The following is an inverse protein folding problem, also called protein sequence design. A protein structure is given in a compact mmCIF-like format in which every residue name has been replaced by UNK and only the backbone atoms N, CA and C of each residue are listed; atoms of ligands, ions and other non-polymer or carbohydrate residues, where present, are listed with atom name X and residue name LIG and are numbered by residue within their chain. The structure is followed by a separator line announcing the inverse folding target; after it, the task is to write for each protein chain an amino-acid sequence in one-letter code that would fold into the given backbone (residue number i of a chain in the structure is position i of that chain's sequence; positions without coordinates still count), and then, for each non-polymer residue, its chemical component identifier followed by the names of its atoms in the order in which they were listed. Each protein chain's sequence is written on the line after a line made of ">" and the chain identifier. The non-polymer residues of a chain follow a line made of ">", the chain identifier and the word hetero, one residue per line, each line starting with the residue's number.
data_IF_767420860410
#
_entry.id   IF_767420860410
#
_cell.length_a   1.000
_cell.length_b   1.000
_cell.length_c   1.000
_cell.angle_alpha   90.00
_cell.angle_beta   90.00
_cell.angle_gamma   90.00
#
_symmetry.space_group_name_H-M   'P 1'
#
loop_
_entity.id
_entity.type
_entity.pdbx_description
1 polymer ?
#
# COMPACT_ATOMS: atom_id res chain seq x y z
N UNK A 1 -13.14 4.11 -8.23
CA UNK A 1 -12.42 4.20 -7.20
C UNK A 1 -11.46 3.78 -6.45
N UNK A 2 -10.32 4.07 -5.91
CA UNK A 2 -9.16 3.14 -5.56
C UNK A 2 -8.70 4.15 -4.10
N UNK A 3 -8.96 3.54 -3.35
CA UNK A 3 -8.54 3.33 -1.76
C UNK A 3 -7.99 2.57 -1.33
N UNK A 4 -6.99 2.92 -0.09
CA UNK A 4 -6.32 1.88 0.56
C UNK A 4 -6.92 2.34 2.04
N UNK A 5 -6.70 1.36 3.19
CA UNK A 5 -6.97 0.46 4.20
C UNK A 5 -6.07 0.03 5.22
N UNK A 6 -6.40 0.37 6.27
CA UNK A 6 -5.42 -0.47 7.13
C UNK A 6 -6.12 -1.10 8.11
N UNK A 7 -7.63 -0.32 8.29
CA UNK A 7 -8.39 -0.77 9.05
C UNK A 7 -9.92 -0.99 8.27
N UNK A 8 -10.75 -2.50 7.63
CA UNK A 8 -11.37 -2.54 6.89
C UNK A 8 -13.08 -1.33 7.57
N UNK A 9 -12.84 -0.65 6.21
CA UNK A 9 -14.11 0.47 6.07
C UNK A 9 -13.26 1.87 6.40
N UNK A 10 -11.87 1.96 6.92
CA UNK A 10 -11.66 3.51 7.14
C UNK A 10 -10.12 3.81 6.42
N UNK A 11 -10.65 4.59 5.30
CA UNK A 11 -9.72 4.95 4.33
C UNK A 11 -8.52 5.80 4.95
N UNK A 12 -7.41 5.53 4.63
CA UNK A 12 -6.37 6.05 4.59
C UNK A 12 -5.64 7.24 4.02
N UNK A 13 -5.72 8.59 4.99
CA UNK A 13 -5.96 9.74 3.86
C UNK A 13 -3.95 10.37 3.35
N UNK A 14 -3.65 9.58 4.09
CA UNK A 14 -1.77 9.16 3.72
C UNK A 14 -1.82 9.28 2.56
N UNK A 15 -0.70 9.99 1.47
CA UNK A 15 -0.60 9.54 0.10
C UNK A 15 0.61 8.41 0.56
N UNK A 16 0.85 7.30 0.23
CA UNK A 16 2.35 6.66 0.33
C UNK A 16 3.60 6.90 -0.58
N UNK A 17 4.42 6.83 0.01
CA UNK A 17 5.98 6.59 -1.56
C UNK A 17 5.92 5.30 -1.52
N UNK A 18 5.81 4.54 -2.95
CA UNK A 18 5.80 3.64 -3.29
C UNK A 18 6.82 2.97 -4.23
N UNK A 19 7.42 2.28 -4.17
CA UNK A 19 8.74 1.55 -4.69
C UNK A 19 8.42 0.34 -5.22
N UNK A 20 8.19 -0.30 -6.51
CA UNK A 20 7.80 -1.08 -7.43
C UNK A 20 9.08 -1.82 -7.97
N UNK A 21 9.41 -3.18 -7.86
CA UNK A 21 10.34 -3.72 -8.75
C UNK A 21 10.06 -5.22 -9.17
N UNK A 22 9.80 -5.74 -10.41
CA UNK A 22 9.83 -6.87 -10.91
C UNK A 22 10.69 -7.77 -11.24
N UNK A 23 10.97 -8.85 -11.79
CA UNK A 23 11.59 -9.89 -11.95
C UNK A 23 12.12 -9.77 -13.10
N UNK A 24 12.98 -10.09 -14.01
CA UNK A 24 13.49 -10.34 -15.18
C UNK A 24 12.71 -10.84 -16.22
N UNK A 25 11.85 -12.05 -15.57
CA UNK A 25 11.04 -12.94 -16.72
C UNK A 25 9.81 -12.58 -16.53
N UNK A 26 9.23 -11.70 -15.62
CA UNK A 26 7.94 -11.12 -15.28
C UNK A 26 7.07 -11.58 -14.79
N UNK A 27 7.81 -12.21 -13.90
CA UNK A 27 6.64 -13.62 -13.67
C UNK A 27 6.67 -13.30 -11.98
N UNK A 28 6.84 -12.66 -11.28
CA UNK A 28 6.77 -12.05 -9.96
C UNK A 28 7.42 -10.42 -9.69
N UNK A 29 6.86 -9.83 -8.55
CA UNK A 29 7.32 -8.33 -8.23
C UNK A 29 6.91 -8.67 -7.03
N UNK A 30 7.12 -7.19 -6.48
CA UNK A 30 7.28 -6.57 -4.83
C UNK A 30 6.85 -5.09 -4.91
N UNK A 31 6.08 -4.77 -4.42
CA UNK A 31 5.76 -3.43 -3.89
C UNK A 31 6.06 -2.81 -2.47
N UNK A 32 6.95 -2.23 -1.95
CA UNK A 32 7.12 -1.51 -1.01
C UNK A 32 5.73 -0.09 -0.69
N UNK A 33 4.82 -0.23 -0.19
CA UNK A 33 4.75 1.12 0.67
C UNK A 33 5.45 1.91 1.73
N UNK A 34 5.62 2.78 1.45
CA UNK A 34 6.04 3.67 3.08
C UNK A 34 4.69 4.80 3.61
N UNK A 35 4.12 4.85 3.95
CA UNK A 35 3.72 6.41 4.47
C UNK A 35 4.33 6.63 5.78
N UNK A 36 4.17 7.85 5.76
CA UNK A 36 4.87 8.78 6.46
C UNK A 36 3.07 8.99 7.17
N UNK A 37 3.89 9.47 9.02
CA UNK A 37 2.62 9.94 9.53
C UNK A 37 1.61 9.58 9.28
N UNK A 38 0.90 8.41 9.13
CA UNK A 38 -0.05 8.18 8.38
C UNK A 38 -1.81 8.40 9.62
N UNK A 39 -2.50 8.37 8.89
CA UNK A 39 -3.52 8.62 9.70
C UNK A 39 -3.82 7.36 10.40
N UNK A 40 -3.68 5.81 10.25
CA UNK A 40 -4.07 4.77 10.81
C UNK A 40 -3.29 4.68 12.42
N UNK A 41 -2.00 5.68 12.16
CA UNK A 41 -0.88 5.86 13.83
C UNK A 41 -1.26 7.16 14.38
N UNK A 42 -2.46 7.73 14.36
CA UNK A 42 -3.14 9.04 15.13
C UNK A 42 -3.65 8.48 16.13
N UNK A 43 -3.46 9.19 17.22
CA UNK A 43 -3.94 8.76 18.80
C UNK A 43 -5.14 9.11 18.85
N UNK A 44 -6.00 9.73 17.62
CA UNK A 44 -7.39 9.83 17.66
C UNK A 44 -8.28 8.39 17.09
N UNK A 45 -7.04 7.30 16.54
CA UNK A 45 -8.20 6.28 15.90
C UNK A 45 -7.64 4.79 16.89
N UNK A 46 -8.29 4.30 17.07
CA UNK A 46 -8.58 3.25 17.83
C UNK A 46 -8.77 1.54 17.05
N UNK A 47 -9.21 2.26 16.18
CA UNK A 47 -9.13 0.83 15.18
C UNK A 47 -7.91 -0.11 15.13
N UNK A 48 -7.77 -1.52 15.21
CA UNK A 48 -6.20 -2.16 14.85
C UNK A 48 -6.37 -2.12 13.49
N UNK A 49 -5.04 -1.90 13.42
CA UNK A 49 -4.18 -2.60 12.05
C UNK A 49 -4.32 -3.85 11.60
N UNK A 50 -5.05 -4.29 10.43
CA UNK A 50 -4.86 -5.59 10.67
C UNK A 50 -4.70 -6.00 9.39
N UNK A 51 -3.83 -4.94 8.24
CA UNK A 51 -3.35 -5.33 7.04
C UNK A 51 -3.67 -4.12 6.41
N UNK A 52 -2.84 -3.91 4.90
CA UNK A 52 -3.04 -3.28 4.11
C UNK A 52 -4.24 -3.87 2.88
N UNK A 53 -5.22 -2.67 2.75
CA UNK A 53 -5.81 -3.21 1.27
C UNK A 53 -6.13 -2.51 0.75
N UNK A 54 -5.95 -2.34 -0.97
CA UNK A 54 -5.87 -1.96 -1.52
C UNK A 54 -7.26 -2.15 -2.32
N UNK A 55 -8.19 -1.40 -2.70
CA UNK A 55 -9.85 -1.75 -2.80
C UNK A 55 -9.99 -0.64 -3.96
N UNK A 56 -10.08 -1.42 -5.10
CA UNK A 56 -11.21 -0.34 -6.26
C UNK A 56 -11.68 -1.26 -6.59
N UNK A 57 -12.47 -1.14 -8.34
CA UNK A 57 -13.76 -1.01 -8.44
C UNK A 57 -13.47 -3.17 -9.12
N UNK A 58 -12.23 -3.56 -9.05
CA UNK A 58 -12.40 -4.58 -9.77
C UNK A 58 -12.03 -5.31 -8.20
N UNK A 59 -12.12 -5.31 -6.86
CA UNK A 59 -12.06 -5.75 -6.15
C UNK A 59 -11.03 -4.96 -5.22
N UNK A 60 -10.39 -6.08 -4.05
CA UNK A 60 -9.20 -6.22 -2.89
C UNK A 60 -8.13 -6.63 -3.10
N UNK A 61 -6.88 -5.96 -3.14
CA UNK A 61 -5.70 -6.70 -2.76
C UNK A 61 -5.29 -6.42 -1.22
N UNK A 62 -4.41 -7.64 -0.44
CA UNK A 62 -4.46 -7.49 0.62
C UNK A 62 -2.90 -8.28 1.10
N UNK A 63 -2.17 -7.64 1.72
CA UNK A 63 -1.20 -7.73 2.75
C UNK A 63 -1.74 -7.56 3.80
N UNK A 64 -0.55 -8.38 4.79
CA UNK A 64 -0.79 -8.72 6.51
C UNK A 64 0.93 -8.15 6.59
N UNK A 65 1.51 -8.21 5.66
CA UNK A 65 3.19 -8.19 5.83
C UNK A 65 3.09 -5.92 6.46
N UNK A 66 2.85 -5.66 7.38
CA UNK A 66 2.37 -4.45 7.31
C UNK A 66 3.43 -4.51 9.15
N UNK A 67 4.18 -3.12 8.90
CA UNK A 67 5.40 -3.05 10.13
C UNK A 67 4.99 -1.34 10.49
N UNK A 68 4.81 -0.96 11.78
CA UNK A 68 5.08 0.22 12.14
C UNK A 68 6.75 0.38 12.39
N UNK A 69 7.15 1.97 12.12
CA UNK A 69 8.43 2.09 12.27
C UNK A 69 8.04 2.87 13.54
N UNK A 70 9.01 2.76 14.92
CA UNK A 70 8.75 3.86 15.86
C UNK A 70 10.40 4.62 15.97
N UNK A 71 10.06 6.18 16.35
CA UNK A 71 11.14 7.00 16.58
C UNK A 71 10.94 7.27 18.11
N UNK A 72 11.79 7.34 18.75
CA UNK A 72 11.95 7.42 20.51
C UNK A 72 11.01 7.36 21.22
N UNK A 73 10.17 6.10 20.52
CA UNK A 73 8.70 5.52 21.03
C UNK A 73 7.88 5.72 20.60
N UNK A 74 7.83 6.66 19.74
CA UNK A 74 6.48 7.11 19.15
C UNK A 74 6.91 6.36 18.05
N UNK A 75 5.23 5.94 17.38
CA UNK A 75 5.06 5.35 16.08
C UNK A 75 4.95 6.31 15.19
N UNK A 76 5.59 5.99 14.05
CA UNK A 76 5.94 7.31 13.16
C UNK A 76 5.47 7.06 11.63
N UNK A 77 6.01 5.62 11.31
CA UNK A 77 5.25 5.50 9.88
C UNK A 77 4.89 3.68 9.61
N UNK A 78 4.68 3.90 8.61
CA UNK A 78 4.01 2.02 8.23
C UNK A 78 4.66 1.94 7.07
N UNK A 79 5.34 1.16 6.92
CA UNK A 79 6.07 -0.33 5.93
C UNK A 79 5.11 -0.53 5.57
N UNK A 80 4.91 -1.05 4.26
CA UNK A 80 3.79 -2.29 3.85
C UNK A 80 4.32 -3.09 2.84
N UNK A 81 4.60 -4.28 2.91
CA UNK A 81 5.00 -5.25 1.38
C UNK A 81 4.26 -6.12 0.88
N UNK A 82 4.06 -5.93 -0.47
CA UNK A 82 3.16 -6.78 -1.08
C UNK A 82 3.97 -7.86 -2.11
N UNK A 83 3.61 -8.84 -2.10
CA UNK A 83 4.23 -9.79 -3.15
C UNK A 83 3.66 -10.22 -3.88
N UNK A 84 3.71 -10.11 -5.46
CA UNK A 84 3.19 -10.77 -6.44
C UNK A 84 3.51 -11.62 -7.25
N UNK A 85 2.79 -13.02 -6.93
CA UNK A 85 3.73 -13.99 -7.16
C UNK A 85 3.11 -14.40 -9.03
N UNK A 86 2.76 -13.95 -9.37
CA UNK A 86 2.40 -14.10 -11.25
C UNK A 86 2.16 -12.87 -11.83
N UNK A 87 2.70 -13.14 -13.27
CA UNK A 87 2.50 -11.54 -14.36
C UNK A 87 1.21 -11.09 -13.80
N UNK A 88 0.27 -11.79 -13.52
CA UNK A 88 -1.56 -11.69 -13.42
C UNK A 88 -1.78 -10.43 -12.58
N UNK A 89 -0.85 -11.23 -11.35
CA UNK A 89 -1.33 -10.66 -10.26
C UNK A 89 -0.44 -9.32 -10.67
N UNK A 90 0.92 -9.38 -11.24
CA UNK A 90 1.76 -7.68 -10.82
C UNK A 90 0.69 -6.73 -11.81
N UNK A 91 -0.12 -7.25 -12.77
CA UNK A 91 -0.68 -6.26 -13.94
C UNK A 91 -2.20 -5.72 -13.10
N UNK A 92 -2.88 -6.82 -12.19
CA UNK A 92 -3.75 -6.27 -11.62
C UNK A 92 -3.55 -5.10 -10.43
N UNK A 93 -2.23 -5.25 -9.70
CA UNK A 93 -1.76 -4.64 -8.85
C UNK A 93 -1.25 -3.18 -9.63
N UNK A 94 -0.84 -2.55 -11.10
CA UNK A 94 -0.49 -1.79 -11.49
C UNK A 94 -2.06 -1.08 -12.12
N UNK A 95 -2.95 -2.19 -12.31
CA UNK A 95 -4.16 -1.34 -12.65
C UNK A 95 -4.61 -0.80 -11.32
N UNK A 96 -4.35 -0.84 -10.33
CA UNK A 96 -4.76 -0.17 -8.83
C UNK A 96 -3.98 0.84 -8.93
N UNK A 97 -2.51 0.68 -9.05
CA UNK A 97 -1.68 1.88 -8.81
C UNK A 97 -1.73 3.27 -9.60
N UNK A 98 -2.55 2.76 -10.74
CA UNK A 98 -2.48 3.63 -11.95
C UNK A 98 -4.18 4.63 -11.55
N UNK A 99 -5.07 4.00 -11.42
CA UNK A 99 -6.50 4.77 -10.73
C UNK A 99 -5.73 5.43 -9.54
N UNK A 100 -5.26 4.62 -8.45
CA UNK A 100 -4.72 5.51 -6.96
C UNK A 100 -4.42 6.67 -7.48
N UNK A 101 -2.94 6.55 -8.23
CA UNK A 101 -1.54 7.86 -8.40
C UNK A 101 -2.72 9.05 -9.09
N UNK A 102 -4.15 8.32 -10.37
CA UNK A 102 -4.67 9.37 -11.05
C UNK A 102 -5.48 9.79 -10.18
N UNK A 103 -6.18 9.34 -8.94
CA UNK A 103 -6.89 9.96 -7.75
C UNK A 103 -6.37 10.33 -7.18
N UNK A 104 -5.04 10.38 -6.17
CA UNK A 104 -4.53 10.71 -5.31
C UNK A 104 -3.21 11.80 -6.00
N UNK A 105 -3.31 12.26 -6.99
CA UNK A 105 -1.85 12.87 -7.45
C UNK A 105 -0.70 12.61 -7.43
N UNK A 106 -0.59 10.98 -7.56
CA UNK A 106 0.81 9.87 -6.73
C UNK A 106 1.21 9.96 -8.33
N UNK A 107 3.01 10.18 -8.17
CA UNK A 107 3.93 9.46 -9.20
C UNK A 107 4.66 8.40 -8.47
N UNK A 108 4.69 7.46 -8.92
CA UNK A 108 5.86 5.89 -8.46
C UNK A 108 6.51 5.76 -9.49
N UNK A 109 7.55 4.46 -8.53
CA UNK A 109 8.64 4.40 -9.23
C UNK A 109 8.54 2.97 -9.88
N UNK A 110 8.74 3.00 -11.13
CA UNK A 110 8.91 1.27 -11.14
C UNK A 110 10.38 1.08 -11.77
N UNK A 111 10.79 0.02 -11.23
CA UNK A 111 12.08 -0.53 -11.34
C UNK A 111 12.17 -2.14 -11.92
N UNK A 112 13.02 -2.52 -12.11
CA UNK A 112 13.27 -4.08 -13.16
C UNK A 112 14.29 -4.48 -12.80
#
# INVERSE_FOLDING_TARGET
>A
MARIQFSIGIDEEVVPDVRITRSRDGSNGTATFYFQSPKALSESRTEDITGMYLIDDEGEIVTRDVNAKFVNGQPEAIEALLLMKSAEDFERFIRFMNRYAEEHDLGFSKSS
#
